data_IF_208949158190
#
_entry.id   IF_208949158190
#
_cell.length_a   1.000
_cell.length_b   1.000
_cell.length_c   1.000
_cell.angle_alpha   90.00
_cell.angle_beta   90.00
_cell.angle_gamma   90.00
#
_symmetry.space_group_name_H-M   'P 1'
#
loop_
_entity.id
_entity.type
_entity.pdbx_description
1 polymer ?
#
# COMPACT_ATOMS: atom_id res chain seq x y z
N UNK A 1 -11.03 25.60 -16.46
CA UNK A 1 -11.49 25.66 -18.11
C UNK A 1 -13.02 25.11 -17.23
N UNK A 2 -14.21 26.15 -17.58
CA UNK A 2 -15.78 25.45 -16.80
C UNK A 2 -15.89 24.83 -17.58
N UNK A 3 -15.82 23.12 -17.04
CA UNK A 3 -16.37 22.42 -18.03
C UNK A 3 -18.05 22.97 -18.06
N UNK A 4 -18.37 22.76 -19.57
CA UNK A 4 -20.48 22.99 -19.57
C UNK A 4 -21.04 22.10 -18.91
N UNK A 5 -20.96 21.24 -17.73
CA UNK A 5 -21.64 20.11 -17.43
C UNK A 5 -23.25 21.23 -17.43
N UNK A 6 -24.11 20.13 -17.43
CA UNK A 6 -25.77 20.89 -17.94
C UNK A 6 -26.09 20.92 -16.26
N UNK A 7 -27.23 21.51 -16.72
CA UNK A 7 -27.73 21.93 -15.30
C UNK A 7 -28.41 21.19 -14.65
N UNK A 8 -29.28 20.06 -15.60
CA UNK A 8 -29.88 19.28 -14.97
C UNK A 8 -29.10 17.78 -14.72
N UNK A 9 -28.03 17.70 -14.92
CA UNK A 9 -26.84 17.00 -14.49
C UNK A 9 -26.55 16.96 -13.25
N UNK A 10 -26.36 18.90 -13.00
CA UNK A 10 -25.91 18.91 -11.68
C UNK A 10 -26.75 18.91 -10.77
N UNK A 11 -28.01 19.24 -10.85
CA UNK A 11 -29.43 18.56 -10.49
C UNK A 11 -29.19 17.32 -10.08
N UNK A 12 -29.12 16.24 -10.99
CA UNK A 12 -29.11 15.21 -10.27
C UNK A 12 -28.10 14.40 -9.19
N UNK A 13 -27.08 15.25 -9.69
CA UNK A 13 -26.29 14.84 -8.32
C UNK A 13 -26.48 15.22 -6.67
N UNK A 14 -27.22 16.04 -6.22
CA UNK A 14 -28.15 16.32 -5.12
C UNK A 14 -29.17 15.01 -4.63
N UNK A 15 -28.73 14.65 -3.74
CA UNK A 15 -28.88 13.50 -3.12
C UNK A 15 -30.71 14.30 -2.04
N UNK A 16 -30.90 15.35 -1.86
CA UNK A 16 -32.25 15.59 -0.83
C UNK A 16 -33.36 16.35 -2.21
N UNK A 17 -34.27 15.37 -1.98
CA UNK A 17 -35.23 15.55 -2.94
C UNK A 17 -35.72 17.33 -2.66
N UNK A 18 -36.27 17.74 -1.95
CA UNK A 18 -37.22 18.97 -1.29
C UNK A 18 -35.78 20.35 -1.83
N UNK A 19 -34.32 20.23 -1.72
CA UNK A 19 -33.63 20.76 -2.27
C UNK A 19 -33.15 20.77 -3.64
N UNK A 20 -33.45 19.32 -4.37
CA UNK A 20 -33.37 19.14 -5.57
C UNK A 20 -34.43 19.91 -6.26
N UNK A 21 -35.98 19.97 -5.67
CA UNK A 21 -36.99 20.67 -6.60
C UNK A 21 -37.04 22.29 -6.19
N UNK A 22 -36.23 23.07 -5.12
CA UNK A 22 -35.83 24.79 -5.24
C UNK A 22 -34.58 24.75 -6.29
N UNK A 23 -33.79 23.74 -6.52
CA UNK A 23 -32.52 23.84 -7.52
C UNK A 23 -33.34 23.85 -8.48
N UNK A 24 -34.49 22.82 -9.05
CA UNK A 24 -35.00 22.77 -10.55
C UNK A 24 -35.86 24.27 -10.37
N UNK A 25 -36.31 24.53 -9.57
CA UNK A 25 -37.22 26.57 -9.33
C UNK A 25 -36.14 27.75 -9.93
N UNK A 26 -34.96 26.84 -9.29
CA UNK A 26 -33.85 28.05 -10.00
C UNK A 26 -33.45 27.85 -11.02
N UNK A 27 -33.32 26.19 -11.48
CA UNK A 27 -33.16 26.70 -13.08
C UNK A 27 -34.02 27.00 -14.49
N UNK A 28 -35.20 26.98 -13.32
CA UNK A 28 -36.44 27.04 -14.11
C UNK A 28 -36.18 29.08 -14.70
N UNK A 29 -35.86 29.44 -13.04
CA UNK A 29 -35.97 31.19 -13.35
C UNK A 29 -34.54 31.34 -14.34
N UNK A 30 -33.27 30.54 -14.55
CA UNK A 30 -32.72 30.92 -15.11
C UNK A 30 -33.18 30.55 -16.50
N UNK A 31 -33.63 29.38 -17.19
CA UNK A 31 -34.21 29.66 -18.66
C UNK A 31 -34.76 30.48 -19.01
N UNK A 32 -35.77 31.36 -18.14
CA UNK A 32 -36.61 32.12 -18.72
C UNK A 32 -36.09 33.46 -18.21
N UNK A 33 -34.72 34.01 -18.11
CA UNK A 33 -34.28 34.89 -17.92
C UNK A 33 -34.22 35.86 -17.10
N UNK A 34 -34.53 35.21 -15.39
CA UNK A 34 -34.85 35.93 -14.42
C UNK A 34 -33.97 35.16 -13.66
N UNK A 35 -32.56 36.01 -13.75
CA UNK A 35 -31.04 35.81 -13.35
C UNK A 35 -31.34 36.40 -11.40
N UNK A 36 -31.88 37.42 -11.53
CA UNK A 36 -32.08 37.15 -9.89
C UNK A 36 -33.00 36.34 -9.48
N UNK A 37 -33.86 35.89 -9.77
CA UNK A 37 -34.33 34.49 -9.29
C UNK A 37 -33.53 33.14 -8.90
N UNK A 38 -32.72 32.73 -10.26
CA UNK A 38 -32.15 32.01 -9.92
C UNK A 38 -31.12 32.20 -8.62
N UNK A 39 -30.32 33.40 -8.17
CA UNK A 39 -29.55 33.17 -7.30
C UNK A 39 -30.21 33.50 -6.23
N UNK A 40 -30.56 34.03 -5.72
CA UNK A 40 -31.88 34.17 -4.53
C UNK A 40 -32.46 32.17 -4.15
N UNK A 41 -33.11 31.78 -5.18
CA UNK A 41 -33.72 30.24 -5.07
C UNK A 41 -32.16 28.95 -4.62
N UNK A 42 -31.31 29.54 -5.31
CA UNK A 42 -29.77 28.74 -5.01
C UNK A 42 -29.04 29.08 -3.74
N UNK A 43 -29.62 30.71 -3.43
CA UNK A 43 -29.00 30.61 -2.00
C UNK A 43 -29.82 30.28 -1.05
N UNK A 44 -31.04 30.18 -1.21
CA UNK A 44 -32.12 29.58 -0.04
C UNK A 44 -31.92 28.14 -0.04
N UNK A 45 -32.05 26.98 -1.82
CA UNK A 45 -31.82 25.96 -1.54
C UNK A 45 -30.09 25.40 -0.83
N UNK A 46 -29.22 26.44 -0.51
CA UNK A 46 -27.70 25.99 -0.05
C UNK A 46 -28.08 26.00 1.52
N UNK A 47 -28.91 27.36 1.89
CA UNK A 47 -29.04 27.73 3.42
C UNK A 47 -30.03 26.71 3.95
N UNK A 48 -31.33 25.94 3.38
CA UNK A 48 -31.62 25.02 4.10
C UNK A 48 -30.83 23.35 4.25
N UNK A 49 -30.26 23.90 2.50
CA UNK A 49 -29.88 22.36 3.15
C UNK A 49 -28.70 22.16 4.09
N UNK A 50 -27.58 23.02 4.20
CA UNK A 50 -27.02 23.33 5.11
C UNK A 50 -27.37 23.03 6.66
N UNK A 51 -28.63 23.89 7.07
CA UNK A 51 -29.15 23.66 8.30
C UNK A 51 -29.73 22.33 8.78
N UNK A 52 -30.33 21.06 7.69
CA UNK A 52 -30.79 20.10 7.54
C UNK A 52 -29.27 19.34 8.14
N UNK A 53 -28.44 19.71 7.30
CA UNK A 53 -27.40 18.72 6.91
C UNK A 53 -26.45 18.87 8.67
N UNK A 54 -26.79 20.09 9.45
CA UNK A 54 -26.05 20.37 10.45
C UNK A 54 -27.03 19.75 11.70
N UNK A 55 -28.62 19.61 11.27
CA UNK A 55 -29.01 18.98 12.34
C UNK A 55 -28.52 17.36 12.34
N UNK A 56 -28.32 17.19 11.04
CA UNK A 56 -27.98 15.65 10.96
C UNK A 56 -26.19 15.43 12.06
N UNK A 57 -25.35 16.81 11.76
CA UNK A 57 -24.45 16.54 12.54
C UNK A 57 -24.62 17.47 13.90
N UNK A 58 -25.78 17.31 14.17
CA UNK A 58 -25.87 18.14 15.84
C UNK A 58 -25.96 16.58 17.03
N UNK A 59 -26.84 15.52 16.14
CA UNK A 59 -26.50 14.24 17.08
C UNK A 59 -25.31 13.42 17.53
N UNK A 60 -24.53 13.96 17.35
CA UNK A 60 -23.33 13.04 17.60
C UNK A 60 -22.10 14.12 17.64
N UNK A 61 -22.00 15.40 17.21
CA UNK A 61 -20.97 16.78 17.35
C UNK A 61 -21.96 17.61 18.35
N UNK A 62 -21.57 17.82 19.67
CA UNK A 62 -21.57 19.05 20.78
C UNK A 62 -21.89 20.39 20.04
N UNK A 63 -20.86 20.22 19.46
CA UNK A 63 -20.75 21.90 19.10
C UNK A 63 -21.88 22.32 18.07
N UNK A 64 -21.53 21.42 16.57
CA UNK A 64 -22.53 21.39 15.81
C UNK A 64 -23.77 21.35 16.76
N UNK A 65 -24.12 20.59 17.61
CA UNK A 65 -25.77 20.88 17.82
C UNK A 65 -25.93 22.00 18.55
N UNK A 66 -25.07 22.93 19.34
CA UNK A 66 -25.33 24.03 19.51
C UNK A 66 -25.29 25.23 18.40
N UNK A 67 -24.60 25.54 17.63
CA UNK A 67 -25.38 25.88 16.29
C UNK A 67 -26.42 25.46 15.60
N UNK A 68 -26.64 24.09 15.46
CA UNK A 68 -27.80 23.65 15.32
C UNK A 68 -29.17 24.13 15.94
N UNK A 69 -29.11 24.12 17.70
CA UNK A 69 -30.18 24.54 18.04
C UNK A 69 -30.37 26.06 18.08
N UNK A 70 -29.40 26.66 18.08
CA UNK A 70 -29.47 28.26 17.75
C UNK A 70 -29.68 28.56 16.50
N UNK A 71 -29.46 27.72 15.01
CA UNK A 71 -29.74 28.20 14.09
C UNK A 71 -31.02 27.82 13.42
N UNK A 72 -31.88 27.08 14.23
CA UNK A 72 -32.78 26.68 14.40
C UNK A 72 -34.17 27.08 15.32
N UNK A 73 -33.80 28.28 16.10
CA UNK A 73 -34.46 28.47 16.71
C UNK A 73 -34.38 29.72 16.09
N UNK A 74 -33.39 30.51 15.25
CA UNK A 74 -33.35 31.49 14.86
C UNK A 74 -34.32 31.21 13.30
N UNK A 75 -34.32 30.55 12.64
CA UNK A 75 -35.23 29.92 11.29
C UNK A 75 -36.82 30.05 12.26
N UNK A 76 -36.97 29.39 13.21
CA UNK A 76 -38.40 29.20 13.96
C UNK A 76 -38.37 30.78 13.89
N UNK A 77 -37.93 31.69 14.64
CA UNK A 77 -38.21 33.26 15.01
C UNK A 77 -38.43 33.93 13.67
N UNK A 78 -38.21 33.68 12.63
CA UNK A 78 -38.01 34.61 11.19
C UNK A 78 -36.37 35.17 11.35
N UNK A 79 -35.40 34.90 12.44
CA UNK A 79 -34.43 35.59 12.54
C UNK A 79 -33.49 35.47 11.46
N UNK A 80 -32.23 36.10 11.11
CA UNK A 80 -31.37 35.98 9.55
C UNK A 80 -30.71 34.66 10.98
N UNK A 81 -30.64 34.07 10.00
CA UNK A 81 -29.90 32.51 10.34
C UNK A 81 -28.77 32.19 9.57
N UNK A 82 -28.56 33.11 8.74
CA UNK A 82 -27.69 32.53 7.05
C UNK A 82 -26.44 33.22 7.94
N UNK A 83 -25.99 34.40 8.43
CA UNK A 83 -24.84 34.84 8.83
C UNK A 83 -24.60 34.30 10.02
N UNK A 84 -24.93 33.79 11.24
CA UNK A 84 -24.73 33.60 11.86
C UNK A 84 -24.44 31.83 11.75
N UNK A 85 -24.72 31.01 10.66
CA UNK A 85 -24.02 30.24 10.07
C UNK A 85 -22.89 30.04 9.83
N UNK A 86 -22.94 31.30 8.33
CA UNK A 86 -21.33 31.29 7.73
C UNK A 86 -20.26 31.45 9.04
N UNK A 87 -20.19 32.61 10.16
CA UNK A 87 -19.70 32.61 10.96
C UNK A 87 -19.10 31.55 11.97
N UNK A 88 -20.08 30.99 12.60
CA UNK A 88 -19.90 29.84 13.39
C UNK A 88 -19.47 28.55 12.63
N UNK A 89 -19.68 27.91 11.48
CA UNK A 89 -19.33 27.23 10.56
C UNK A 89 -17.59 27.59 10.36
N UNK A 90 -17.78 28.76 10.10
CA UNK A 90 -15.87 29.03 9.78
C UNK A 90 -14.75 29.53 10.91
N UNK A 91 -15.61 29.46 11.90
CA UNK A 91 -14.77 30.23 13.11
C UNK A 91 -14.49 28.54 13.97
N UNK A 92 -15.18 27.66 13.87
CA UNK A 92 -15.24 26.47 14.16
C UNK A 92 -14.57 25.30 13.13
N UNK A 93 -13.94 25.90 12.03
CA UNK A 93 -13.26 24.87 11.00
C UNK A 93 -14.16 23.80 10.91
N UNK A 94 -15.79 24.28 10.42
CA UNK A 94 -16.68 22.74 9.90
C UNK A 94 -16.71 23.35 8.93
N UNK A 95 -16.57 24.52 8.14
CA UNK A 95 -16.02 25.17 6.83
C UNK A 95 -14.95 25.25 6.57
N UNK A 96 -13.98 25.30 5.37
CA UNK A 96 -12.65 25.82 4.73
C UNK A 96 -12.77 27.13 4.66
N UNK A 97 -12.12 27.83 4.90
CA UNK A 97 -12.23 29.28 4.47
C UNK A 97 -12.48 29.45 3.11
N UNK A 98 -12.07 28.89 2.18
CA UNK A 98 -12.11 29.15 1.07
C UNK A 98 -13.88 29.01 0.77
N UNK A 99 -14.87 28.21 1.49
CA UNK A 99 -16.25 27.96 1.30
C UNK A 99 -16.85 29.19 2.25
N UNK A 100 -16.32 29.13 3.53
CA UNK A 100 -16.33 30.89 3.81
C UNK A 100 -16.35 31.80 3.06
N UNK A 101 -15.46 32.17 2.73
CA UNK A 101 -15.46 33.08 1.73
C UNK A 101 -16.75 33.06 0.23
N UNK A 102 -17.04 32.27 -0.04
CA UNK A 102 -17.38 32.03 -0.71
C UNK A 102 -19.72 32.08 -0.54
N UNK A 103 -19.69 31.64 0.56
CA UNK A 103 -20.86 32.04 1.00
C UNK A 103 -20.86 33.33 1.84
N UNK A 104 -20.02 33.91 2.10
CA UNK A 104 -20.01 35.16 2.18
C UNK A 104 -19.77 36.41 0.34
N UNK A 105 -19.54 35.89 -0.49
CA UNK A 105 -20.02 36.16 -1.85
C UNK A 105 -21.11 36.12 -2.16
N UNK A 106 -21.95 34.99 -2.18
CA UNK A 106 -23.58 34.15 -2.26
C UNK A 106 -24.46 35.46 -1.56
N UNK A 107 -24.10 35.63 -0.47
CA UNK A 107 -24.45 36.69 0.62
C UNK A 107 -24.95 37.72 0.21
N UNK A 108 -23.77 38.65 -0.68
CA UNK A 108 -23.82 39.63 -0.85
C UNK A 108 -24.60 39.83 -2.36
N UNK A 109 -24.34 38.89 -2.91
CA UNK A 109 -24.92 38.79 -4.25
C UNK A 109 -26.91 38.55 -4.30
N UNK A 110 -26.58 37.89 -3.49
CA UNK A 110 -27.93 37.29 -2.98
C UNK A 110 -28.86 39.07 -2.56
N UNK A 111 -28.07 39.61 -1.82
CA UNK A 111 -28.84 40.83 -1.34
C UNK A 111 -28.73 41.59 -2.39
N UNK A 112 -27.67 41.70 -3.02
CA UNK A 112 -28.06 43.03 -3.94
C UNK A 112 -28.95 42.29 -5.16
N UNK A 113 -29.33 40.95 -5.49
CA UNK A 113 -30.58 40.96 -6.12
C UNK A 113 -31.89 40.71 -5.62
N UNK A 114 -31.77 40.25 -4.69
CA UNK A 114 -32.81 40.45 -3.78
C UNK A 114 -33.88 42.46 -3.91
N UNK A 115 -32.77 43.39 -3.48
CA UNK A 115 -33.38 44.19 -3.17
C UNK A 115 -33.35 45.08 -4.91
N UNK A 116 -33.78 46.65 -4.71
CA UNK A 116 -33.83 47.59 -5.38
C UNK A 116 -32.05 47.92 -5.70
N UNK A 117 -31.33 47.39 -5.83
CA UNK A 117 -29.75 47.68 -5.45
C UNK A 117 -29.58 48.20 -6.93
N UNK A 118 -30.08 47.92 -8.10
CA UNK A 118 -29.50 48.31 -9.54
C UNK A 118 -28.88 47.49 -9.83
N UNK A 119 -28.48 46.18 -9.28
CA UNK A 119 -27.72 45.17 -9.71
C UNK A 119 -28.82 44.33 -11.03
N UNK A 120 -27.85 44.07 -11.99
CA UNK A 120 -28.35 43.19 -13.18
C UNK A 120 -26.99 42.58 -13.41
N UNK A 121 -27.65 40.93 -12.61
CA UNK A 121 -26.81 39.60 -12.91
C UNK A 121 -26.87 39.28 -14.11
N UNK A 122 -25.69 39.08 -14.58
CA UNK A 122 -25.81 38.19 -16.16
C UNK A 122 -25.85 36.80 -16.04
N UNK A 123 -26.37 35.97 -17.33
CA UNK A 123 -26.71 34.71 -17.20
C UNK A 123 -25.25 33.94 -16.27
N UNK A 124 -23.75 34.27 -17.40
CA UNK A 124 -22.82 34.00 -16.25
C UNK A 124 -22.49 34.03 -14.80
N UNK A 125 -23.06 34.77 -14.81
CA UNK A 125 -23.29 35.25 -13.00
C UNK A 125 -24.05 34.24 -12.51
N UNK A 126 -25.40 33.90 -12.90
CA UNK A 126 -26.24 33.04 -12.44
C UNK A 126 -25.87 31.92 -12.69
N UNK A 127 -25.35 31.01 -13.76
CA UNK A 127 -24.48 29.90 -13.80
C UNK A 127 -23.51 29.80 -12.95
N UNK A 128 -22.73 30.19 -12.40
CA UNK A 128 -21.25 30.19 -12.14
C UNK A 128 -21.73 30.25 -10.75
N UNK A 129 -22.98 30.75 -9.88
CA UNK A 129 -23.48 30.83 -8.88
C UNK A 129 -24.25 29.37 -8.19
N UNK A 130 -25.23 28.64 -9.60
CA UNK A 130 -25.71 27.84 -9.53
C UNK A 130 -24.96 26.32 -9.36
N UNK A 131 -23.63 26.63 -10.18
CA UNK A 131 -22.62 25.73 -10.60
C UNK A 131 -21.76 25.38 -9.15
N UNK A 132 -21.41 26.57 -8.54
CA UNK A 132 -21.01 26.49 -7.33
C UNK A 132 -21.74 26.04 -6.26
N UNK A 133 -22.66 26.62 -6.26
CA UNK A 133 -23.62 25.92 -4.93
C UNK A 133 -23.90 24.28 -5.18
N UNK A 134 -24.07 24.24 -6.41
CA UNK A 134 -24.40 22.45 -6.39
C UNK A 134 -23.01 21.99 -6.01
N UNK A 135 -21.99 22.26 -6.70
CA UNK A 135 -20.82 21.14 -6.50
C UNK A 135 -20.32 21.27 -5.46
N UNK A 136 -20.13 22.40 -4.93
CA UNK A 136 -18.91 22.45 -3.57
C UNK A 136 -20.27 22.05 -2.20
N UNK A 137 -21.55 22.31 -2.60
CA UNK A 137 -22.02 22.06 -1.63
C UNK A 137 -23.37 20.69 -1.56
N UNK A 138 -24.17 20.87 -2.49
CA UNK A 138 -25.52 20.26 -2.18
C UNK A 138 -25.00 19.11 -2.65
N UNK A 139 -24.34 18.81 -3.92
CA UNK A 139 -23.83 17.31 -4.70
C UNK A 139 -23.21 16.42 -3.29
N UNK A 140 -22.48 17.31 -2.10
CA UNK A 140 -21.40 16.72 -0.79
C UNK A 140 -21.96 16.62 -0.14
N UNK A 141 -21.95 15.21 0.91
CA UNK A 141 -22.40 14.81 2.28
C UNK A 141 -21.70 15.55 2.79
N UNK A 142 -22.30 15.44 3.97
CA UNK A 142 -22.16 16.69 5.07
C UNK A 142 -20.40 16.73 5.94
N UNK A 143 -20.60 18.10 6.08
CA UNK A 143 -19.53 18.89 6.55
C UNK A 143 -18.43 18.09 7.26
N UNK A 144 -18.05 16.84 7.36
CA UNK A 144 -17.57 16.69 8.58
C UNK A 144 -16.39 15.53 8.13
N UNK A 145 -15.28 15.97 8.18
CA UNK A 145 -14.10 14.83 8.33
C UNK A 145 -13.66 14.36 9.29
N UNK A 146 -14.41 14.91 10.18
CA UNK A 146 -14.27 14.73 11.61
C UNK A 146 -15.23 13.68 12.27
N UNK A 147 -16.66 13.50 11.95
CA UNK A 147 -17.21 12.96 12.15
C UNK A 147 -16.89 11.41 11.53
N UNK A 148 -17.15 11.18 10.01
CA UNK A 148 -16.97 9.80 9.49
C UNK A 148 -15.26 9.24 10.25
N UNK A 149 -14.18 9.62 10.72
CA UNK A 149 -13.41 9.37 11.44
C UNK A 149 -14.01 8.74 12.33
N UNK A 150 -14.80 9.42 13.52
CA UNK A 150 -14.94 9.06 14.32
C UNK A 150 -15.98 7.91 14.55
N UNK A 151 -16.61 8.06 13.51
CA UNK A 151 -17.64 6.94 13.25
C UNK A 151 -17.16 5.62 12.92
N UNK A 152 -15.85 5.87 11.70
CA UNK A 152 -15.16 4.32 11.42
C UNK A 152 -14.49 3.61 12.64
N UNK A 153 -13.73 4.71 13.70
CA UNK A 153 -12.68 4.53 14.52
C UNK A 153 -13.88 4.44 15.79
N UNK A 154 -14.81 4.26 16.24
CA UNK A 154 -15.71 3.77 17.15
C UNK A 154 -15.91 2.29 16.75
N UNK A 155 -16.25 1.76 15.58
CA UNK A 155 -16.45 0.38 14.91
C UNK A 155 -15.34 -0.47 15.12
N UNK A 156 -14.01 0.01 15.41
CA UNK A 156 -12.86 -0.62 15.09
C UNK A 156 -12.55 -1.69 16.48
N UNK A 157 -13.83 -1.68 17.36
CA UNK A 157 -13.41 -2.65 18.26
C UNK A 157 -14.40 -3.93 17.70
N UNK A 158 -15.01 -3.29 17.01
CA UNK A 158 -15.71 -4.97 16.77
C UNK A 158 -15.01 -6.05 15.57
N UNK A 159 -15.27 -7.41 16.10
CA UNK A 159 -13.99 -8.14 15.77
C UNK A 159 -14.38 -8.11 14.02
N UNK A 160 -15.48 -8.27 13.83
CA UNK A 160 -15.91 -8.50 12.18
C UNK A 160 -15.69 -7.58 11.33
N UNK A 161 -14.79 -6.37 11.95
CA UNK A 161 -14.74 -4.89 10.98
C UNK A 161 -13.87 -5.62 9.92
N UNK A 162 -13.07 -6.23 10.06
CA UNK A 162 -12.14 -6.97 8.78
C UNK A 162 -12.41 -8.78 8.88
N UNK A 163 -12.83 -8.82 7.72
CA UNK A 163 -13.71 -10.70 7.97
C UNK A 163 -12.22 -11.51 7.99
N UNK A 164 -11.12 -11.34 7.28
CA UNK A 164 -9.93 -11.66 7.18
C UNK A 164 -8.83 -11.38 7.32
N UNK A 165 -7.68 -11.48 6.44
CA UNK A 165 -6.48 -11.32 7.13
C UNK A 165 -5.48 -10.74 5.50
N UNK A 166 -6.71 -11.19 4.57
CA UNK A 166 -5.70 -10.64 3.26
C UNK A 166 -5.96 -9.59 2.46
N UNK A 167 -4.65 -9.29 2.14
CA UNK A 167 -4.43 -7.53 1.69
C UNK A 167 -5.39 -7.11 0.98
N UNK A 168 -5.94 -7.96 -0.11
CA UNK A 168 -7.26 -7.01 -1.19
C UNK A 168 -8.26 -7.33 -0.41
N UNK A 169 -9.04 -8.02 0.48
CA UNK A 169 -9.82 -7.72 0.92
C UNK A 169 -10.35 -6.72 2.41
N UNK A 170 -8.83 -7.01 2.97
CA UNK A 170 -8.72 -5.57 4.21
C UNK A 170 -8.60 -4.06 3.09
N UNK A 171 -8.37 -3.92 1.77
CA UNK A 171 -8.17 -2.96 1.03
C UNK A 171 -9.53 -3.00 0.29
N UNK A 172 -10.45 -3.55 0.46
CA UNK A 172 -12.00 -3.64 -0.26
C UNK A 172 -12.68 -2.74 1.18
N UNK A 173 -12.22 -3.63 1.96
CA UNK A 173 -13.03 -2.95 3.39
C UNK A 173 -12.95 -1.47 3.67
N UNK A 174 -11.20 -1.17 3.43
CA UNK A 174 -10.48 -0.05 3.75
C UNK A 174 -11.30 0.81 2.65
N UNK A 175 -11.43 0.72 1.95
CA UNK A 175 -11.73 1.44 0.26
C UNK A 175 -13.29 1.99 0.07
N UNK A 176 -14.14 0.78 0.90
CA UNK A 176 -15.65 0.91 1.36
C UNK A 176 -15.87 1.98 2.44
N UNK A 177 -15.11 1.83 3.65
CA UNK A 177 -15.13 2.95 4.55
C UNK A 177 -14.59 4.20 4.52
N UNK A 178 -13.62 4.28 3.29
CA UNK A 178 -13.30 5.58 2.51
C UNK A 178 -13.85 6.51 1.70
N UNK A 179 -15.04 5.72 1.22
CA UNK A 179 -15.52 5.87 -0.23
C UNK A 179 -16.45 7.47 -0.06
N UNK A 180 -17.33 7.50 1.50
CA UNK A 180 -17.27 8.46 1.13
C UNK A 180 -16.60 9.55 2.40
N UNK A 181 -15.76 10.09 2.34
CA UNK A 181 -14.64 10.49 3.16
C UNK A 181 -14.11 10.88 2.22
N UNK A 182 -13.94 12.91 2.84
CA UNK A 182 -13.18 13.90 2.35
C UNK A 182 -11.66 13.70 2.29
N UNK A 183 -10.75 14.16 1.37
CA UNK A 183 -9.58 13.61 1.49
C UNK A 183 -8.80 14.64 2.41
N UNK A 184 -9.21 15.69 2.73
CA UNK A 184 -8.82 16.43 3.90
C UNK A 184 -9.15 16.08 5.44
N UNK A 185 -9.24 14.51 5.58
CA UNK A 185 -10.11 13.98 6.51
C UNK A 185 -8.77 12.88 6.87
N UNK A 186 -8.18 12.38 5.74
CA UNK A 186 -7.23 11.03 5.74
C UNK A 186 -6.05 11.60 6.52
N UNK A 187 -5.21 12.83 6.64
CA UNK A 187 -4.49 13.14 7.79
C UNK A 187 -5.01 12.83 9.14
N UNK A 188 -5.76 13.26 9.46
CA UNK A 188 -6.33 13.19 11.13
C UNK A 188 -7.18 11.60 10.69
N UNK A 189 -7.68 10.85 9.93
CA UNK A 189 -7.81 9.16 10.38
C UNK A 189 -6.88 8.98 10.50
N UNK A 190 -5.67 9.36 9.57
CA UNK A 190 -4.03 8.36 9.62
C UNK A 190 -3.56 8.32 11.35
N UNK A 191 -3.86 9.62 11.92
CA UNK A 191 -2.87 10.54 13.13
C UNK A 191 -3.95 9.21 14.23
N UNK A 192 -5.05 9.20 13.71
CA UNK A 192 -5.70 8.31 15.03
C UNK A 192 -5.95 6.93 15.43
N UNK A 193 -5.74 6.38 13.88
CA UNK A 193 -5.54 4.97 13.72
C UNK A 193 -3.99 4.74 14.29
N UNK A 194 -2.90 5.40 13.96
CA UNK A 194 -1.44 5.16 14.47
C UNK A 194 -1.56 5.19 16.18
N UNK A 195 -2.53 6.27 16.63
CA UNK A 195 -2.39 5.81 17.96
C UNK A 195 -3.57 4.86 18.99
N UNK A 196 -4.26 4.32 18.22
CA UNK A 196 -4.58 3.26 18.41
C UNK A 196 -4.37 2.06 18.02
N UNK A 197 -2.70 1.58 17.07
CA UNK A 197 -2.90 0.55 17.22
C UNK A 197 -1.68 0.50 18.77
N UNK A 198 -1.69 1.16 19.32
CA UNK A 198 -1.11 0.89 20.71
C UNK A 198 -2.47 1.06 21.72
N UNK A 199 -3.53 0.73 21.09
CA UNK A 199 -4.45 0.30 21.91
C UNK A 199 -4.04 -0.78 23.24
N UNK A 200 -4.83 -1.07 24.21
CA UNK A 200 -4.58 -2.21 24.98
C UNK A 200 -6.30 -2.62 24.55
N UNK A 201 -7.16 -2.60 23.39
CA UNK A 201 -8.14 -3.34 23.04
C UNK A 201 -7.04 -4.37 22.04
N UNK A 202 -7.36 -5.39 21.94
CA UNK A 202 -6.52 -6.41 20.76
C UNK A 202 -7.48 -6.12 19.63
N UNK A 203 -8.67 -6.30 19.67
CA UNK A 203 -10.03 -5.51 18.09
C UNK A 203 -9.25 -4.15 17.32
N UNK A 204 -9.21 -3.02 18.64
CA UNK A 204 -8.93 -2.23 17.97
C UNK A 204 -7.39 -1.93 17.51
N UNK A 205 -6.33 -2.38 18.16
CA UNK A 205 -5.04 -2.26 17.76
C UNK A 205 -4.98 -2.90 16.44
N UNK A 206 -5.63 -4.13 16.32
CA UNK A 206 -5.62 -4.88 15.02
C UNK A 206 -5.93 -4.54 13.81
N UNK A 207 -7.02 -4.10 13.87
CA UNK A 207 -8.16 -3.49 13.17
C UNK A 207 -7.22 -2.24 12.55
N UNK A 208 -6.78 -1.06 13.99
CA UNK A 208 -6.35 0.29 13.40
C UNK A 208 -4.99 -0.40 12.19
N UNK A 209 -4.62 -1.34 12.63
CA UNK A 209 -2.79 -1.95 11.84
C UNK A 209 -3.61 -2.17 11.01
N UNK A 210 -4.78 -2.96 10.71
CA UNK A 210 -5.17 -3.47 9.08
C UNK A 210 -5.65 -2.51 8.63
N UNK A 211 -6.15 -1.48 8.74
CA UNK A 211 -6.69 -0.27 7.96
C UNK A 211 -5.54 0.79 7.39
N UNK A 212 -4.73 0.96 8.18
CA UNK A 212 -3.55 1.42 7.68
C UNK A 212 -2.96 0.56 6.77
N UNK A 213 -2.84 -0.33 6.63
CA UNK A 213 -2.70 -1.25 5.88
C UNK A 213 -3.34 -0.99 4.44
N UNK A 214 -4.51 -1.18 4.40
CA UNK A 214 -5.63 -0.85 3.15
C UNK A 214 -5.65 0.17 2.74
N UNK A 215 -5.17 1.34 3.34
CA UNK A 215 -4.68 2.93 3.54
C UNK A 215 -3.53 2.46 2.53
N UNK A 216 -2.33 2.21 2.59
CA UNK A 216 -1.28 1.97 2.25
C UNK A 216 -1.09 1.70 0.68
N UNK A 217 -2.23 0.07 1.11
CA UNK A 217 -1.98 -0.37 -0.99
C UNK A 217 -2.98 0.57 -1.42
N UNK A 218 -3.75 1.19 -1.39
CA UNK A 218 -4.43 1.99 -2.70
C UNK A 218 -3.46 3.05 -3.23
N UNK A 219 -2.33 3.10 -2.85
CA UNK A 219 -1.33 4.12 -3.19
C UNK A 219 -1.29 5.69 -3.61
N UNK A 220 -2.28 6.14 -2.79
CA UNK A 220 -2.58 7.36 -2.77
C UNK A 220 -1.77 8.23 -2.71
N UNK A 221 -1.20 9.37 -3.68
CA UNK A 221 0.22 9.98 -2.97
C UNK A 221 -0.20 11.05 -1.80
N UNK A 222 -1.54 11.74 -1.22
CA UNK A 222 -1.67 11.86 -0.10
C UNK A 222 -1.66 10.72 1.04
N UNK A 223 -2.02 10.12 0.92
CA UNK A 223 -1.86 8.48 1.96
C UNK A 223 -0.55 8.43 2.42
N UNK A 224 -0.05 8.08 0.94
CA UNK A 224 1.30 7.71 1.20
C UNK A 224 2.26 8.79 2.01
N UNK A 225 2.50 10.26 1.42
CA UNK A 225 3.11 11.03 2.17
C UNK A 225 2.36 11.11 3.63
N UNK A 226 1.25 10.91 4.21
CA UNK A 226 0.87 10.93 5.53
C UNK A 226 0.96 9.82 6.24
N UNK A 227 0.78 9.17 6.00
CA UNK A 227 1.35 7.48 6.40
C UNK A 227 3.20 7.37 6.74
N UNK A 228 3.86 7.66 5.78
CA UNK A 228 5.29 7.98 5.68
C UNK A 228 5.35 9.21 6.84
N UNK A 229 4.69 10.42 7.11
CA UNK A 229 5.18 11.40 7.98
C UNK A 229 4.53 10.84 9.52
N UNK A 230 3.30 10.09 9.75
CA UNK A 230 2.59 9.64 10.64
C UNK A 230 3.29 8.65 11.40
N UNK A 231 3.07 7.61 10.71
CA UNK A 231 3.08 6.11 11.00
C UNK A 231 4.99 6.01 11.34
N UNK A 232 5.91 5.92 9.55
CA UNK A 232 7.28 5.41 9.58
C UNK A 232 8.45 6.36 10.43
N UNK A 233 8.35 7.84 10.04
CA UNK A 233 8.90 8.40 10.88
C UNK A 233 9.29 9.39 11.90
N UNK A 234 7.32 8.86 12.52
CA UNK A 234 6.95 9.28 13.85
C UNK A 234 7.17 8.52 14.99
N UNK A 235 7.48 7.11 14.48
CA UNK A 235 6.93 5.87 15.71
C UNK A 235 8.40 5.18 14.70
N UNK A 236 8.90 5.26 13.85
CA UNK A 236 10.28 4.05 14.15
C UNK A 236 11.08 3.77 14.83
N UNK A 237 10.97 4.33 16.18
CA UNK A 237 11.99 4.42 17.35
C UNK A 237 10.90 2.86 18.24
N UNK A 238 9.85 3.12 18.21
CA UNK A 238 9.24 2.65 19.33
C UNK A 238 8.43 1.02 18.34
N UNK A 239 9.11 0.51 19.54
CA UNK A 239 8.65 -1.80 19.30
C UNK A 239 7.68 -1.80 19.15
N UNK A 240 6.52 -1.25 19.36
CA UNK A 240 5.00 -1.71 19.13
C UNK A 240 4.54 -1.17 17.61
N UNK A 241 5.26 -0.36 16.82
CA UNK A 241 5.27 -0.35 15.43
C UNK A 241 5.86 -1.53 14.65
N UNK A 242 7.05 -1.94 15.15
CA UNK A 242 8.10 -2.57 13.93
C UNK A 242 7.51 -3.48 12.75
N UNK A 243 6.61 -4.68 13.64
CA UNK A 243 5.76 -5.26 12.39
C UNK A 243 4.93 -4.29 11.73
N UNK A 244 4.13 -3.67 11.74
CA UNK A 244 3.64 -2.92 11.27
C UNK A 244 4.11 -1.81 10.01
N UNK A 245 5.11 -1.19 10.51
CA UNK A 245 6.00 -0.30 9.60
C UNK A 245 7.03 -1.91 8.72
N UNK A 246 6.80 -2.96 8.58
CA UNK A 246 7.54 -3.97 7.56
C UNK A 246 6.30 -4.07 6.74
N UNK A 247 4.96 -4.56 7.65
CA UNK A 247 4.04 -5.12 6.66
C UNK A 247 3.34 -3.62 5.59
N UNK A 248 3.58 -2.55 6.13
CA UNK A 248 3.58 -1.13 5.36
C UNK A 248 4.65 -1.33 4.27
N UNK A 249 5.69 -0.88 4.58
CA UNK A 249 6.86 -1.28 3.20
C UNK A 249 6.33 -2.41 2.30
N UNK A 250 5.79 -3.34 2.63
CA UNK A 250 5.81 -4.76 2.18
C UNK A 250 4.59 -4.47 1.19
N UNK A 251 3.33 -3.68 1.81
CA UNK A 251 1.99 -3.64 0.91
C UNK A 251 2.54 -2.32 -0.23
N UNK A 252 3.00 -1.30 0.38
CA UNK A 252 3.47 -0.46 -0.34
C UNK A 252 5.22 0.46 -0.42
N UNK A 253 5.92 -0.19 -1.27
CA UNK A 253 7.19 0.11 -1.19
C UNK A 253 7.51 1.59 -1.40
N UNK A 254 7.11 2.63 -2.00
CA UNK A 254 7.18 3.99 -2.42
C UNK A 254 6.48 4.83 -1.07
N UNK A 255 6.54 3.99 -0.01
CA UNK A 255 6.84 4.55 1.71
C UNK A 255 8.19 4.74 1.77
N UNK A 256 9.07 4.05 1.20
CA UNK A 256 10.41 4.00 1.50
C UNK A 256 10.93 5.42 1.20
N UNK A 257 10.17 6.03 -0.39
CA UNK A 257 11.39 6.61 -0.94
C UNK A 257 11.28 8.36 -0.24
N UNK A 258 12.32 9.40 -0.37
CA UNK A 258 12.45 10.12 0.03
C UNK A 258 12.48 10.01 1.87
N UNK A 259 12.45 9.13 2.33
CA UNK A 259 12.80 8.90 3.91
C UNK A 259 14.04 9.40 4.67
N UNK A 260 13.89 10.16 5.57
CA UNK A 260 15.39 10.63 6.11
C UNK A 260 16.31 9.60 6.60
N UNK A 261 17.38 9.59 6.53
CA UNK A 261 18.60 9.10 6.78
C UNK A 261 18.52 8.54 8.20
N UNK A 262 18.20 9.16 9.21
CA UNK A 262 18.13 8.43 10.54
C UNK A 262 16.63 7.37 10.80
N UNK A 263 15.91 7.62 9.84
CA UNK A 263 14.87 6.86 9.51
C UNK A 263 14.95 5.70 8.85
N UNK A 264 15.80 5.32 7.93
CA UNK A 264 16.28 4.49 7.07
C UNK A 264 17.25 3.54 8.15
N UNK A 265 18.17 4.43 8.88
CA UNK A 265 18.75 3.64 9.67
C UNK A 265 17.80 2.76 10.89
N UNK A 266 16.77 3.20 11.09
CA UNK A 266 15.74 2.18 12.23
C UNK A 266 15.02 1.61 11.49
N UNK A 267 14.58 1.94 10.37
CA UNK A 267 13.98 1.26 9.12
C UNK A 267 14.96 -0.47 8.75
N UNK A 268 16.08 -0.24 8.90
CA UNK A 268 17.39 -1.06 8.65
C UNK A 268 17.46 -2.14 9.92
N UNK A 269 17.67 -1.47 10.87
CA UNK A 269 17.11 -1.95 12.72
C UNK A 269 16.28 -3.08 12.79
N UNK A 270 14.57 -2.88 12.36
CA UNK A 270 13.49 -3.45 12.70
C UNK A 270 14.01 -4.34 11.66
N UNK A 271 14.17 -4.22 10.56
CA UNK A 271 14.29 -5.57 9.61
C UNK A 271 15.50 -6.41 9.82
N UNK A 272 16.55 -6.10 10.37
CA UNK A 272 17.51 -6.66 11.00
C UNK A 272 17.56 -7.96 11.97
N UNK A 273 16.47 -7.04 13.33
CA UNK A 273 15.67 -8.14 13.96
C UNK A 273 14.68 -8.85 13.27
N UNK A 274 13.99 -8.42 12.68
CA UNK A 274 12.95 -9.52 12.06
C UNK A 274 13.46 -10.38 11.35
N UNK A 275 14.97 -10.21 10.72
CA UNK A 275 15.14 -11.39 10.22
C UNK A 275 16.08 -12.65 11.11
N UNK A 276 16.82 -11.79 12.51
CA UNK A 276 17.17 -12.45 13.67
C UNK A 276 16.33 -13.89 14.13
N UNK A 277 15.08 -12.87 14.53
CA UNK A 277 14.05 -13.94 14.75
C UNK A 277 13.06 -14.67 13.81
N UNK A 278 13.48 -14.69 12.63
CA UNK A 278 12.38 -15.70 11.55
C UNK A 278 13.20 -17.02 12.18
N UNK A 279 11.83 -17.81 12.06
CA UNK A 279 11.46 -19.10 12.25
C UNK A 279 10.67 -19.83 11.31
N UNK A 280 10.91 -21.25 10.65
CA UNK A 280 10.41 -22.03 9.46
C UNK A 280 8.93 -21.95 9.66
N UNK A 281 7.87 -21.21 10.87
CA UNK A 281 6.67 -21.07 11.08
C UNK A 281 6.05 -20.08 10.19
N UNK A 282 6.77 -19.07 10.05
CA UNK A 282 6.43 -17.72 9.23
C UNK A 282 6.71 -17.80 7.82
N UNK A 283 5.22 -18.24 7.68
CA UNK A 283 5.13 -18.00 6.31
C UNK A 283 5.53 -16.97 5.83
N UNK A 284 6.16 -16.73 4.51
CA UNK A 284 7.19 -16.03 3.65
C UNK A 284 6.27 -15.00 2.58
N UNK A 285 4.84 -15.47 2.47
CA UNK A 285 4.26 -14.54 1.68
C UNK A 285 3.07 -13.72 3.03
N UNK A 286 3.92 -14.01 4.17
CA UNK A 286 3.21 -13.25 5.49
C UNK A 286 3.67 -11.39 4.77
N UNK A 287 3.01 -10.16 4.85
CA UNK A 287 3.46 -8.96 4.57
C UNK A 287 4.22 -8.71 5.83
N UNK A 288 4.63 -9.48 6.48
CA UNK A 288 5.67 -9.05 7.99
C UNK A 288 7.17 -9.84 7.55
N UNK A 289 6.92 -10.89 6.90
CA UNK A 289 8.45 -11.29 6.28
C UNK A 289 9.17 -10.69 5.84
N UNK A 290 10.80 -9.98 6.26
CA UNK A 290 11.62 -9.17 6.17
C UNK A 290 11.36 -9.26 3.96
N UNK A 291 11.83 -10.14 3.79
CA UNK A 291 12.00 -10.41 2.16
C UNK A 291 10.55 -9.92 1.13
N UNK A 292 9.21 -9.91 2.09
CA UNK A 292 8.87 -9.01 1.39
C UNK A 292 8.69 -7.06 1.15
N UNK A 293 9.46 -6.95 2.29
CA UNK A 293 9.50 -5.69 2.80
C UNK A 293 10.34 -5.13 1.43
N UNK A 294 11.73 -5.98 1.52
CA UNK A 294 12.95 -5.60 0.86
C UNK A 294 12.94 -5.71 -1.14
N UNK A 295 11.64 -6.64 -1.00
CA UNK A 295 11.29 -7.29 -2.57
C UNK A 295 9.97 -6.11 -2.58
N UNK A 296 9.76 -5.10 -1.98
CA UNK A 296 9.00 -3.90 -1.96
C UNK A 296 9.77 -2.79 -2.71
N UNK A 297 10.64 -2.47 -1.97
CA UNK A 297 11.53 -1.36 -1.74
C UNK A 297 12.16 -1.54 -3.03
N UNK A 298 12.67 -2.76 -3.20
CA UNK A 298 13.31 -2.78 -4.34
C UNK A 298 12.83 -2.55 -6.29
N UNK A 299 11.90 -2.70 -5.91
CA UNK A 299 10.60 -1.95 -7.54
C UNK A 299 10.81 -0.62 -7.38
N UNK A 300 11.25 -0.07 -6.20
CA UNK A 300 11.24 1.52 -6.33
C UNK A 300 12.28 2.19 -6.24
N UNK A 301 13.42 1.47 -6.03
CA UNK A 301 15.26 1.17 -6.40
C UNK A 301 15.94 0.75 -7.67
N UNK A 302 16.96 1.42 -7.48
CA UNK A 302 17.69 0.89 -8.70
C UNK A 302 18.38 -0.30 -7.71
N UNK A 303 18.97 -1.27 -8.56
CA UNK A 303 19.75 -2.63 -7.63
C UNK A 303 20.81 -1.94 -6.96
N UNK A 304 21.96 -1.12 -7.48
CA UNK A 304 23.11 -0.39 -6.79
C UNK A 304 22.72 0.43 -5.12
N UNK A 305 21.54 1.20 -5.79
CA UNK A 305 20.85 2.10 -4.17
C UNK A 305 20.31 0.87 -3.38
N UNK A 306 19.88 0.12 -3.69
CA UNK A 306 19.17 -1.14 -2.89
C UNK A 306 19.81 -1.60 -2.07
N UNK A 307 21.39 -2.15 -2.53
CA UNK A 307 22.24 -2.71 -2.20
C UNK A 307 23.17 -1.94 -1.01
N UNK A 308 23.57 -1.18 -1.58
CA UNK A 308 24.38 0.07 -0.79
C UNK A 308 23.47 0.83 0.60
N UNK A 309 22.37 0.13 0.79
CA UNK A 309 21.43 0.59 1.74
C UNK A 309 21.36 -0.18 2.40
N UNK A 310 21.21 -1.33 2.03
CA UNK A 310 20.36 -2.49 2.91
C UNK A 310 21.43 -3.70 2.65
N UNK A 311 22.40 -3.72 2.13
CA UNK A 311 23.53 -5.06 2.41
C UNK A 311 23.93 -5.87 3.15
N UNK A 312 23.86 -5.24 4.56
CA UNK A 312 23.72 -6.20 5.94
C UNK A 312 22.74 -7.09 6.26
N UNK A 313 21.69 -6.16 5.88
CA UNK A 313 20.34 -7.19 5.92
C UNK A 313 19.84 -7.88 4.80
N UNK A 314 20.59 -7.75 3.34
CA UNK A 314 20.49 -8.99 2.15
C UNK A 314 20.69 -9.88 2.68
N UNK A 315 22.23 -9.93 2.84
CA UNK A 315 23.35 -10.52 3.19
C UNK A 315 22.54 -11.87 4.42
N UNK A 316 22.50 -10.98 5.52
CA UNK A 316 21.82 -11.93 6.70
C UNK A 316 20.31 -12.75 6.26
N UNK A 317 19.68 -12.44 5.52
CA UNK A 317 18.29 -12.78 4.69
C UNK A 317 18.75 -13.73 4.26
N UNK A 318 19.96 -13.77 3.13
CA UNK A 318 20.38 -14.77 2.24
C UNK A 318 20.56 -16.16 3.25
N UNK A 319 21.49 -16.18 3.95
CA UNK A 319 21.84 -16.84 5.13
C UNK A 319 21.25 -17.61 6.10
N UNK A 320 19.98 -16.75 6.61
CA UNK A 320 19.31 -17.22 7.34
C UNK A 320 17.61 -18.26 6.48
N UNK A 321 17.72 -17.32 4.88
CA UNK A 321 16.37 -17.87 3.77
C UNK A 321 16.94 -18.50 2.91
N UNK A 322 17.97 -19.40 2.91
CA UNK A 322 18.75 -19.20 0.97
C UNK A 322 18.42 -20.34 0.39
N UNK A 323 17.10 -21.34 1.13
CA UNK A 323 16.49 -22.37 0.16
C UNK A 323 15.19 -21.96 0.22
N UNK A 324 14.59 -20.23 0.12
CA UNK A 324 13.50 -19.97 0.29
C UNK A 324 13.37 -19.60 -1.31
N UNK A 325 12.02 -19.75 -1.48
CA UNK A 325 11.64 -19.45 -2.90
C UNK A 325 11.27 -18.51 -3.40
N UNK A 326 10.95 -17.55 -2.20
CA UNK A 326 10.42 -15.93 -2.27
C UNK A 326 12.02 -15.53 -2.05
N UNK A 327 13.12 -15.66 -1.33
CA UNK A 327 14.34 -15.65 -1.16
C UNK A 327 15.14 -15.59 -2.73
N UNK A 328 15.03 -16.44 -3.50
CA UNK A 328 15.59 -16.79 -5.08
C UNK A 328 14.63 -15.88 -6.03
N UNK A 329 13.19 -15.70 -5.70
CA UNK A 329 12.65 -14.90 -6.72
C UNK A 329 12.95 -13.58 -6.50
N UNK A 330 13.52 -12.67 -5.14
CA UNK A 330 13.48 -11.18 -4.31
C UNK A 330 15.44 -11.53 -5.43
N UNK A 331 16.16 -12.39 -5.28
CA UNK A 331 17.91 -12.01 -6.03
C UNK A 331 17.48 -12.20 -7.67
N UNK A 332 16.60 -13.14 -8.04
CA UNK A 332 16.19 -13.51 -9.25
C UNK A 332 16.00 -12.15 -10.25
N UNK A 333 15.20 -11.22 -9.34
CA UNK A 333 14.65 -9.81 -9.67
C UNK A 333 15.59 -8.64 -9.73
N UNK A 334 16.34 -8.68 -8.67
CA UNK A 334 17.91 -8.09 -8.82
C UNK A 334 18.92 -8.64 -9.31
N UNK A 335 19.74 -9.94 -10.22
CA UNK A 335 20.48 -10.60 -10.67
C UNK A 335 21.54 -10.02 -10.47
N UNK A 336 22.07 -8.96 -11.01
CA UNK A 336 23.30 -8.49 -11.59
C UNK A 336 24.01 -7.98 -10.31
N UNK A 337 23.30 -7.22 -9.12
CA UNK A 337 24.25 -7.67 -7.90
C UNK A 337 24.05 -8.29 -6.79
N UNK A 338 22.61 -9.13 -6.67
CA UNK A 338 22.16 -10.13 -5.69
C UNK A 338 22.48 -11.58 -6.32
N UNK A 339 22.52 -12.00 -7.81
CA UNK A 339 23.39 -13.26 -7.97
C UNK A 339 24.73 -13.44 -7.15
N UNK A 340 25.63 -13.10 -7.67
CA UNK A 340 27.38 -13.57 -6.83
C UNK A 340 27.26 -13.66 -5.96
N UNK A 341 26.81 -12.75 -4.67
CA UNK A 341 26.13 -12.98 -3.58
C UNK A 341 25.57 -14.54 -2.84
N UNK A 342 24.12 -14.75 -3.74
CA UNK A 342 23.30 -15.65 -2.78
C UNK A 342 24.23 -16.84 -3.29
N UNK A 343 25.08 -17.10 -5.17
CA UNK A 343 25.35 -17.76 -5.76
C UNK A 343 26.65 -18.85 -4.37
N UNK A 344 27.65 -17.63 -4.48
CA UNK A 344 28.66 -18.26 -3.78
C UNK A 344 27.91 -18.98 -1.99
N UNK A 345 26.98 -18.22 -1.21
CA UNK A 345 26.81 -18.97 -0.44
C UNK A 345 25.77 -20.38 -0.58
N UNK A 346 25.16 -20.39 -1.70
CA UNK A 346 24.69 -21.59 -2.25
C UNK A 346 25.59 -22.53 -2.19
N UNK A 347 26.67 -22.21 -2.97
CA UNK A 347 27.70 -23.23 -3.71
C UNK A 347 28.70 -23.95 -1.86
N UNK A 348 28.92 -22.46 -1.27
CA UNK A 348 29.34 -23.24 -0.35
C UNK A 348 28.39 -23.98 0.85
N UNK A 349 26.89 -23.74 0.49
CA UNK A 349 25.98 -24.86 1.35
C UNK A 349 26.11 -26.23 0.54
N UNK A 350 26.22 -26.44 -0.48
CA UNK A 350 25.75 -27.37 -1.48
C UNK A 350 27.00 -28.30 -1.34
N UNK A 351 28.27 -27.89 -1.37
CA UNK A 351 29.28 -28.31 -1.00
C UNK A 351 30.19 -28.72 0.07
N UNK A 352 29.34 -28.29 1.14
CA UNK A 352 29.66 -27.84 2.56
C UNK A 352 30.64 -29.32 3.36
N UNK A 353 31.06 -29.39 3.81
CA UNK A 353 31.83 -30.36 4.19
C UNK A 353 30.95 -30.66 5.81
N UNK A 354 30.26 -29.92 6.28
CA UNK A 354 29.13 -30.15 7.47
C UNK A 354 28.14 -30.66 6.47
N UNK A 355 28.10 -32.17 7.22
CA UNK A 355 26.93 -32.65 6.91
C UNK A 355 25.60 -32.15 7.17
N UNK A 356 24.84 -31.86 8.18
CA UNK A 356 23.80 -31.15 8.28
C UNK A 356 23.53 -30.21 7.30
N UNK A 357 24.25 -29.04 6.87
CA UNK A 357 24.22 -27.75 6.13
C UNK A 357 24.24 -28.62 4.53
N UNK A 358 25.24 -29.66 3.81
CA UNK A 358 25.03 -30.12 2.94
C UNK A 358 23.45 -31.16 2.45
N UNK A 359 23.14 -31.36 3.24
CA UNK A 359 21.86 -32.59 3.68
C UNK A 359 20.78 -31.38 3.46
N UNK A 360 20.86 -30.19 4.44
CA UNK A 360 19.76 -29.55 4.33
C UNK A 360 19.44 -29.22 2.87
N UNK A 361 20.17 -28.79 2.34
CA UNK A 361 20.55 -28.24 0.80
C UNK A 361 19.79 -29.39 -0.07
N UNK A 362 20.48 -30.64 -0.26
CA UNK A 362 20.28 -31.70 -1.17
C UNK A 362 18.44 -32.09 -0.81
N UNK A 363 18.32 -31.94 0.43
CA UNK A 363 16.63 -32.10 1.14
C UNK A 363 15.53 -31.59 -0.06
N UNK A 364 16.20 -30.59 -0.26
CA UNK A 364 15.39 -29.21 -0.73
C UNK A 364 15.45 -28.98 -2.34
N UNK A 365 16.59 -28.95 -2.49
CA UNK A 365 16.94 -28.77 -4.35
C UNK A 365 15.55 -29.02 -5.40
N UNK A 366 15.27 -30.09 -4.87
CA UNK A 366 14.21 -30.96 -5.91
C UNK A 366 12.82 -30.01 -5.83
N UNK A 367 12.55 -28.95 -5.24
CA UNK A 367 11.39 -28.39 -5.31
C UNK A 367 11.94 -27.07 -5.79
N UNK A 368 13.26 -26.67 -5.79
CA UNK A 368 13.88 -25.31 -5.81
C UNK A 368 14.16 -25.44 -7.38
N UNK A 369 14.61 -26.52 -8.27
CA UNK A 369 14.95 -26.79 -9.39
C UNK A 369 14.83 -25.57 -10.40
N UNK A 370 13.27 -25.32 -10.71
CA UNK A 370 13.07 -24.45 -11.54
C UNK A 370 13.62 -23.20 -11.26
N UNK A 371 13.08 -22.67 -9.94
CA UNK A 371 14.12 -21.41 -9.40
C UNK A 371 14.74 -21.21 -9.50
N UNK A 372 15.86 -22.12 -9.46
CA UNK A 372 17.14 -22.17 -9.83
C UNK A 372 18.18 -22.25 -11.32
N UNK A 373 17.27 -22.86 -11.70
CA UNK A 373 17.53 -23.26 -12.91
C UNK A 373 17.39 -21.43 -13.50
N UNK A 374 16.33 -21.05 -13.61
CA UNK A 374 16.21 -19.57 -13.84
C UNK A 374 17.12 -18.34 -14.04
N UNK A 375 17.75 -18.80 -12.30
CA UNK A 375 18.73 -17.67 -11.96
C UNK A 375 20.26 -18.12 -12.19
N UNK A 376 20.34 -19.07 -12.60
CA UNK A 376 21.49 -19.45 -12.36
C UNK A 376 22.10 -19.76 -13.83
N UNK A 377 23.20 -19.69 -14.57
CA UNK A 377 23.64 -19.69 -15.57
C UNK A 377 24.02 -20.77 -15.89
N UNK A 378 24.32 -21.81 -17.04
CA UNK A 378 24.59 -23.10 -17.50
C UNK A 378 26.01 -23.18 -16.88
N UNK A 379 27.15 -22.92 -16.49
CA UNK A 379 28.13 -22.53 -15.95
C UNK A 379 27.99 -22.77 -14.46
N UNK A 380 27.09 -22.12 -13.85
CA UNK A 380 26.53 -21.92 -11.93
C UNK A 380 25.64 -23.27 -12.30
N UNK A 381 24.67 -23.65 -12.86
CA UNK A 381 24.09 -25.27 -12.60
C UNK A 381 25.43 -26.39 -12.43
N UNK A 382 26.56 -26.59 -13.64
CA UNK A 382 27.71 -27.33 -13.24
C UNK A 382 28.42 -27.29 -12.06
N UNK A 383 28.58 -26.31 -11.68
CA UNK A 383 29.17 -25.91 -10.45
C UNK A 383 28.42 -26.57 -9.03
N UNK A 384 27.37 -25.67 -9.24
CA UNK A 384 26.25 -26.30 -7.87
C UNK A 384 26.33 -28.59 -8.09
N UNK A 385 26.03 -28.91 -8.83
CA UNK A 385 26.08 -30.33 -9.27
C UNK A 385 27.73 -30.76 -8.93
N UNK A 386 28.40 -30.18 -9.08
CA UNK A 386 30.32 -30.26 -8.28
C UNK A 386 29.73 -30.48 -7.04
N UNK A 387 29.63 -29.38 -6.57
CA UNK A 387 29.53 -28.79 -5.04
C UNK A 387 28.76 -30.02 -4.51
N UNK A 388 27.58 -30.35 -5.24
CA UNK A 388 26.95 -31.61 -4.51
C UNK A 388 27.68 -33.02 -4.42
N UNK A 389 28.31 -32.97 -5.35
CA UNK A 389 29.37 -34.56 -6.06
C UNK A 389 30.50 -34.19 -4.57
N UNK A 390 30.90 -32.99 -4.46
CA UNK A 390 31.78 -32.96 -3.22
C UNK A 390 31.66 -33.03 -1.86
N UNK A 391 30.23 -32.64 -1.60
CA UNK A 391 29.70 -33.16 -0.35
C UNK A 391 29.90 -34.34 -0.07
N UNK A 392 28.86 -35.34 -1.21
CA UNK A 392 28.69 -37.04 -1.46
C UNK A 392 30.44 -37.57 -1.12
N UNK A 393 31.39 -37.16 -1.42
CA UNK A 393 32.67 -37.87 -1.32
C UNK A 393 32.65 -37.50 -0.07
N UNK A 394 32.20 -36.52 0.57
CA UNK A 394 32.67 -36.42 2.05
C UNK A 394 31.86 -37.21 3.23
N UNK A 395 30.96 -38.02 2.30
CA UNK A 395 29.89 -38.67 3.36
C UNK A 395 28.51 -38.35 3.69
N UNK A 396 27.82 -36.79 3.04
CA UNK A 396 26.51 -36.04 2.82
C UNK A 396 25.90 -37.19 2.20
N UNK A 397 25.06 -37.63 3.10
CA UNK A 397 23.77 -39.11 2.53
C UNK A 397 22.98 -38.73 1.69
N UNK A 398 22.52 -37.38 2.04
CA UNK A 398 21.75 -36.75 1.20
C UNK A 398 22.13 -36.43 -0.61
N UNK A 399 23.28 -35.66 -0.19
CA UNK A 399 24.02 -35.67 -1.46
C UNK A 399 24.18 -36.72 -2.46
N UNK A 400 24.83 -37.91 -1.56
CA UNK A 400 24.96 -39.13 -2.06
C UNK A 400 24.07 -39.90 -2.67
N UNK A 401 22.63 -39.43 -2.53
CA UNK A 401 21.50 -40.12 -2.72
C UNK A 401 21.06 -39.39 -3.94
N UNK A 402 21.26 -37.94 -3.98
CA UNK A 402 21.18 -37.45 -5.37
C UNK A 402 22.06 -37.15 -6.19
N UNK A 403 23.52 -37.93 -6.30
CA UNK A 403 24.48 -38.01 -7.02
C UNK A 403 24.32 -39.26 -7.52
N UNK A 404 23.67 -40.55 -6.76
CA UNK A 404 23.37 -41.63 -6.86
C UNK A 404 22.48 -42.14 -7.55
N UNK A 405 21.23 -41.18 -7.68
CA UNK A 405 20.33 -41.20 -8.24
C UNK A 405 20.01 -40.30 -10.14
N UNK A 406 21.85 -40.10 -10.09
CA UNK A 406 22.06 -39.34 -11.31
C UNK A 406 21.60 -37.77 -11.62
N UNK A 407 21.27 -37.08 -10.65
CA UNK A 407 20.07 -35.90 -10.64
C UNK A 407 18.62 -35.95 -11.20
N UNK A 408 18.52 -37.16 -11.09
CA UNK A 408 17.04 -37.30 -11.76
C UNK A 408 15.82 -36.67 -11.37
N UNK A 409 15.98 -35.95 -9.96
CA UNK A 409 15.33 -35.09 -9.46
C UNK A 409 15.28 -33.75 -9.46
N UNK A 410 16.48 -33.13 -10.30
CA UNK A 410 16.90 -31.65 -10.53
C UNK A 410 16.75 -31.78 -12.28
N UNK A 411 15.91 -32.22 -12.82
CA UNK A 411 16.16 -32.28 -14.45
C UNK A 411 16.62 -30.98 -14.58
N UNK A 412 15.99 -29.71 -14.90
CA UNK A 412 16.49 -28.64 -15.20
C UNK A 412 18.01 -28.31 -14.97
N UNK A 413 18.34 -28.18 -13.93
CA UNK A 413 19.59 -27.88 -13.46
C UNK A 413 20.67 -28.74 -14.15
N UNK A 414 20.17 -30.08 -14.00
CA UNK A 414 20.97 -31.57 -14.88
C UNK A 414 21.27 -31.32 -16.27
N UNK A 415 20.18 -30.51 -17.46
CA UNK A 415 20.21 -29.78 -18.18
C UNK A 415 21.33 -28.72 -18.91
N UNK A 416 21.27 -28.17 -17.66
CA UNK A 416 21.82 -26.45 -18.00
C UNK A 416 23.20 -26.92 -17.60
N UNK A 417 23.75 -27.96 -16.66
CA UNK A 417 25.31 -28.35 -16.39
C UNK A 417 25.36 -29.45 -17.93
N UNK A 418 24.80 -30.68 -18.30
CA UNK A 418 25.04 -30.65 -19.49
C UNK A 418 25.28 -30.01 -20.61
N UNK A 419 24.71 -29.11 -20.85
CA UNK A 419 24.75 -27.69 -21.75
C UNK A 419 26.05 -26.89 -21.73
N UNK A 420 26.36 -26.52 -20.23
CA UNK A 420 27.98 -26.22 -20.20
C UNK A 420 28.82 -27.10 -20.56
N UNK A 421 28.74 -28.28 -19.99
CA UNK A 421 30.33 -29.24 -20.11
C UNK A 421 30.15 -29.55 -21.79
N UNK A 422 28.67 -29.67 -22.44
CA UNK A 422 29.27 -30.15 -23.81
C UNK A 422 29.71 -28.44 -24.67
N UNK A 423 29.36 -27.44 -24.37
CA UNK A 423 29.60 -26.15 -24.62
C UNK A 423 31.89 -25.59 -24.49
N UNK A 424 31.84 -25.98 -23.14
CA UNK A 424 33.37 -25.90 -22.59
C UNK A 424 33.90 -27.56 -21.90
N UNK A 425 34.21 -27.97 -22.84
CA UNK A 425 34.93 -29.62 -22.05
C UNK A 425 36.00 -29.09 -21.60
N UNK A 426 37.12 -28.62 -21.90
CA UNK A 426 38.27 -28.09 -21.32
C UNK A 426 37.96 -27.73 -19.74
N UNK A 427 36.88 -26.64 -19.68
CA UNK A 427 37.11 -26.05 -18.54
C UNK A 427 36.37 -26.48 -17.64
N UNK A 428 35.07 -27.54 -18.27
CA UNK A 428 34.60 -28.47 -17.19
C UNK A 428 35.24 -29.31 -16.63
N UNK A 429 36.76 -30.19 -17.41
CA UNK A 429 37.41 -31.14 -17.14
C UNK A 429 38.88 -30.72 -16.40
N UNK A 430 38.52 -29.16 -16.70
CA UNK A 430 39.79 -29.13 -15.32
C UNK A 430 39.34 -28.35 -14.01
N UNK A 431 38.02 -28.09 -14.31
CA UNK A 431 37.22 -28.02 -12.84
C UNK A 431 37.21 -29.00 -11.81
N UNK A 432 36.37 -30.48 -12.35
CA UNK A 432 36.27 -31.36 -11.89
C UNK A 432 37.50 -31.99 -11.15
N UNK A 433 38.55 -32.18 -12.16
CA UNK A 433 40.12 -32.71 -11.44
C UNK A 433 40.48 -31.26 -10.56
N UNK A 434 40.40 -29.84 -10.52
CA UNK A 434 40.56 -29.28 -9.29
C UNK A 434 39.39 -29.43 -8.31
N UNK A 435 37.81 -30.02 -8.57
CA UNK A 435 37.01 -29.99 -7.30
C UNK A 435 36.66 -31.11 -6.88
N UNK A 436 37.01 -32.03 -7.29
CA UNK A 436 36.50 -33.88 -7.40
C UNK A 436 37.71 -34.64 -7.85
N UNK A 437 39.25 -33.60 -7.98
CA UNK A 437 40.16 -35.15 -8.27
C UNK A 437 40.12 -36.26 -9.54
N UNK A 438 38.32 -35.77 -10.01
CA UNK A 438 38.28 -36.58 -11.15
C UNK A 438 39.45 -36.66 -11.88
N UNK A 439 40.03 -37.21 -12.56
CA UNK A 439 40.48 -37.35 -13.50
C UNK A 439 40.42 -38.32 -15.18
N UNK A 440 39.36 -37.75 -15.40
CA UNK A 440 38.41 -38.71 -16.72
C UNK A 440 37.80 -37.57 -17.67
N UNK A 441 37.51 -38.11 -18.56
CA UNK A 441 37.05 -36.91 -19.56
C UNK A 441 35.73 -36.27 -18.74
N UNK A 442 34.95 -35.50 -19.56
CA UNK A 442 34.08 -34.99 -19.07
C UNK A 442 32.92 -35.60 -19.81
N UNK A 443 32.91 -36.30 -20.75
CA UNK A 443 32.11 -37.15 -21.42
C UNK A 443 31.81 -38.14 -20.71
N UNK A 444 32.34 -38.77 -20.00
CA UNK A 444 32.52 -40.24 -18.78
C UNK A 444 31.95 -39.52 -17.61
N UNK A 445 32.11 -38.19 -17.06
CA UNK A 445 31.58 -37.47 -15.96
C UNK A 445 29.80 -37.69 -16.01
N UNK A 446 29.29 -37.29 -17.46
CA UNK A 446 27.95 -37.52 -17.81
C UNK A 446 27.93 -38.77 -17.97
N UNK A 447 28.37 -39.47 -18.41
CA UNK A 447 27.40 -41.55 -17.95
C UNK A 447 27.82 -41.61 -16.88
N UNK A 448 29.05 -41.29 -15.98
CA UNK A 448 28.50 -42.02 -14.86
C UNK A 448 27.72 -41.29 -13.28
N UNK A 449 27.95 -40.22 -14.18
CA UNK A 449 26.65 -38.93 -12.60
C UNK A 449 25.23 -38.30 -13.38
N UNK A 450 25.39 -37.98 -14.72
CA UNK A 450 24.70 -37.36 -15.06
C UNK A 450 23.35 -37.66 -16.38
N UNK A 451 23.66 -38.73 -16.86
CA UNK A 451 22.58 -39.56 -17.56
C UNK A 451 22.09 -40.89 -17.08
N UNK A 452 21.30 -41.44 -17.27
CA UNK A 452 20.38 -42.97 -16.94
C UNK A 452 21.24 -43.99 -18.04
N UNK A 453 21.85 -43.70 -19.36
CA UNK A 453 22.02 -44.19 -20.47
C UNK A 453 23.33 -44.82 -20.29
N UNK A 454 23.14 -46.40 -19.66
CA UNK A 454 24.81 -47.01 -20.41
C UNK A 454 24.16 -46.91 -21.99
N UNK A 455 24.96 -46.23 -22.91
CA UNK A 455 25.16 -45.99 -24.23
C UNK A 455 26.17 -47.57 -24.22
N UNK A 456 25.54 -48.44 -24.20
CA UNK A 456 26.14 -49.33 -24.80
C UNK A 456 24.88 -51.13 -25.07
#
# INVERSE_FOLDING_TARGET
MAHLTDMEELIATISDAEIRDYMREAMSCYMAGAYRGSIVLSYIALFDDILVKLGELAKVNTVAKTISDEAFKKKANQDVYENFLIDQLTSKSLLSGLDGAFLTTLRILRNKSAHPSGHKPSAEEARFIFFETVSRFLSRPILSTTQLVDEILARLGNSNFFPNTDISEINAVTNEETSKLHDEALPQLIARLTKLVASGDANTSSNSSRFLLGLAKENKPLVTSEIKKKVIEAKADDPLYGELIIQLISANGKLFLGLPAVCIGRLRSIISKKIGTLTSALSETKLVHPVRALASIAKELKPEELFGTFEAEIRDLIKKRPYSQQTIKFVAQNKATLAPLYITELLADAGSSTFSVANSFAGVVDSLDAALSELLSDHECFQLIVAVSKAADFGAWSSAALESAKYSAIPKIRSSAINYINSNKPGAESYLVEKLKFNETADKFIESYLTDEKNA
#
